data_IF_278547682429
#
_entry.id   IF_278547682429
#
_cell.length_a   1.000
_cell.length_b   1.000
_cell.length_c   1.000
_cell.angle_alpha   90.00
_cell.angle_beta   90.00
_cell.angle_gamma   90.00
#
_symmetry.space_group_name_H-M   'P 1'
#
loop_
_entity.id
_entity.type
_entity.pdbx_description
1 polymer ?
#
# COMPACT_ATOMS: atom_id res chain seq x y z
N UNK A 1 13.36 17.02 12.97
CA UNK A 1 13.30 15.01 13.30
C UNK A 1 11.25 14.73 12.96
N UNK A 2 11.28 14.32 12.12
CA UNK A 2 9.95 14.16 11.76
C UNK A 2 9.26 13.35 12.57
N UNK A 3 8.36 13.95 13.50
CA UNK A 3 7.04 13.19 14.95
C UNK A 3 6.49 11.95 13.91
N UNK A 4 6.42 11.43 12.65
CA UNK A 4 5.64 10.27 12.31
C UNK A 4 5.52 8.90 13.27
N UNK A 5 4.54 8.55 13.04
CA UNK A 5 4.09 7.76 13.47
C UNK A 5 3.48 6.55 12.68
N UNK A 6 3.16 5.67 12.42
CA UNK A 6 2.28 4.67 12.02
C UNK A 6 1.20 4.64 12.85
N UNK A 7 -0.37 5.18 12.15
CA UNK A 7 -1.58 4.62 12.95
C UNK A 7 -1.82 3.54 13.54
N UNK A 8 -2.15 3.27 14.67
CA UNK A 8 -2.32 2.26 15.38
C UNK A 8 -3.29 1.00 14.38
N UNK A 9 -4.26 1.34 13.69
CA UNK A 9 -4.75 0.59 12.94
C UNK A 9 -4.47 -0.11 11.83
N UNK A 10 -3.17 0.99 11.09
CA UNK A 10 -2.80 -0.09 9.76
C UNK A 10 -1.61 -0.49 10.52
N UNK A 11 -1.21 -0.31 11.96
CA UNK A 11 0.22 -1.17 12.11
C UNK A 11 -0.61 -2.99 12.70
N UNK A 12 -2.04 -2.49 12.88
CA UNK A 12 -3.08 -3.56 13.50
C UNK A 12 -3.31 -4.72 12.11
N UNK A 13 -3.63 -3.64 10.93
CA UNK A 13 -4.35 -4.47 9.79
C UNK A 13 -2.80 -4.75 8.71
N UNK A 14 -1.91 -4.14 8.64
CA UNK A 14 -1.27 -4.40 7.83
C UNK A 14 0.37 -4.77 8.11
N UNK A 15 1.02 -5.52 7.34
CA UNK A 15 2.84 -6.15 7.71
C UNK A 15 3.57 -4.87 6.81
N UNK A 16 4.74 -4.60 7.71
CA UNK A 16 5.24 -3.14 7.22
C UNK A 16 6.44 -3.99 6.52
N UNK A 17 6.66 -3.66 5.14
CA UNK A 17 7.07 -4.32 3.88
C UNK A 17 8.97 -3.44 3.80
N UNK A 18 8.98 -2.22 3.93
CA UNK A 18 10.13 -1.16 4.08
C UNK A 18 9.47 -0.40 3.61
N UNK A 19 10.60 0.67 3.19
CA UNK A 19 10.19 2.31 3.02
C UNK A 19 10.56 2.13 1.87
N UNK A 20 10.02 3.24 1.03
CA UNK A 20 11.06 4.64 0.19
C UNK A 20 11.09 5.30 0.76
N UNK A 21 11.55 6.43 -0.33
CA UNK A 21 12.23 7.83 0.09
C UNK A 21 11.01 8.50 0.90
N UNK A 22 9.86 8.16 0.58
CA UNK A 22 8.74 8.90 1.12
C UNK A 22 8.02 8.33 1.74
N UNK A 23 6.95 6.97 1.42
CA UNK A 23 6.69 5.96 1.94
C UNK A 23 7.22 4.91 2.39
N UNK A 24 5.90 4.87 3.95
CA UNK A 24 6.41 3.36 4.09
C UNK A 24 5.45 2.39 3.01
N UNK A 25 5.71 1.22 2.78
CA UNK A 25 5.21 0.33 2.15
C UNK A 25 4.98 -0.75 3.11
N UNK A 26 3.27 -0.96 2.99
CA UNK A 26 2.75 -1.99 3.75
C UNK A 26 2.36 -2.71 3.40
N UNK A 27 1.75 -4.32 3.28
CA UNK A 27 1.02 -5.19 2.83
C UNK A 27 -0.02 -5.12 3.93
N UNK A 28 -1.49 -5.45 3.28
CA UNK A 28 -2.69 -5.21 4.02
C UNK A 28 -2.68 -6.44 4.47
N UNK A 29 -2.92 -7.04 5.74
CA UNK A 29 -3.02 -8.62 6.34
C UNK A 29 -4.60 -9.31 5.06
N UNK A 30 -5.56 -8.35 4.78
CA UNK A 30 -6.38 -9.12 3.66
C UNK A 30 -5.71 -10.13 2.85
N UNK A 31 -5.71 -10.91 2.84
CA UNK A 31 -4.97 -11.99 1.81
C UNK A 31 -6.13 -12.22 -0.02
N UNK A 32 -7.22 -12.00 0.38
CA UNK A 32 -8.19 -11.76 -0.41
C UNK A 32 -7.82 -10.99 -1.84
N UNK A 33 -7.09 -10.27 -1.77
CA UNK A 33 -6.33 -9.15 -2.92
C UNK A 33 -5.18 -9.39 -2.74
N UNK A 34 -4.02 -9.31 -3.63
CA UNK A 34 -2.70 -8.48 -3.74
C UNK A 34 -3.13 -6.83 -3.00
N UNK A 35 -2.66 -6.39 -2.12
CA UNK A 35 -3.06 -5.28 -1.55
C UNK A 35 -1.68 -4.51 -0.71
N UNK A 36 -1.58 -3.51 -1.24
CA UNK A 36 -0.16 -2.80 -0.93
C UNK A 36 -0.85 -1.35 -0.63
N UNK A 37 -0.33 -0.86 0.49
CA UNK A 37 -0.53 0.78 0.82
C UNK A 37 0.62 1.27 0.84
N UNK A 38 0.73 2.69 0.65
CA UNK A 38 1.52 3.54 0.73
C UNK A 38 1.18 4.57 1.75
N UNK A 39 2.07 5.18 2.91
CA UNK A 39 1.97 5.70 3.88
C UNK A 39 3.34 6.62 4.21
N UNK A 40 2.88 8.19 3.43
CA UNK A 40 3.89 8.93 3.57
C UNK A 40 4.78 9.17 5.17
N UNK A 41 5.67 9.32 4.94
CA UNK A 41 6.28 9.29 6.32
C UNK A 41 6.25 10.77 6.79
N UNK A 42 5.23 11.74 7.09
CA UNK A 42 4.77 12.70 7.27
C UNK A 42 3.98 12.74 8.61
N UNK A 43 3.96 13.67 9.87
CA UNK A 43 3.37 13.36 10.75
C UNK A 43 1.88 14.58 10.51
N UNK A 44 0.91 14.32 11.03
CA UNK A 44 -0.50 14.67 10.79
C UNK A 44 -0.83 15.53 9.34
N UNK A 45 -0.59 14.70 8.25
CA UNK A 45 -0.99 15.04 6.86
C UNK A 45 -2.12 13.64 6.87
N UNK A 46 -3.57 14.35 6.40
CA UNK A 46 -4.70 13.63 5.86
C UNK A 46 -5.14 13.21 5.05
N UNK A 47 -4.38 14.31 4.20
CA UNK A 47 -5.05 14.22 2.32
C UNK A 47 -3.59 14.33 1.63
N UNK A 48 -3.78 14.17 0.30
CA UNK A 48 -2.39 14.24 -1.12
C UNK A 48 -2.28 16.44 -0.61
N UNK A 49 -3.17 16.95 -0.72
CA UNK A 49 -2.77 18.04 -1.26
C UNK A 49 -2.27 18.97 0.31
N UNK A 50 -2.84 18.18 1.38
CA UNK A 50 -1.60 18.71 2.46
C UNK A 50 -0.17 18.09 2.50
N UNK A 51 0.34 17.26 1.56
CA UNK A 51 2.13 17.81 1.52
C UNK A 51 2.42 18.35 0.48
N UNK A 52 3.53 19.33 0.71
CA UNK A 52 4.31 20.22 -0.13
C UNK A 52 4.08 19.60 -1.51
N UNK A 53 4.56 20.11 -2.68
CA UNK A 53 4.74 20.08 -4.11
C UNK A 53 6.15 18.98 -4.57
N UNK A 54 6.85 19.46 -3.51
CA UNK A 54 8.38 18.12 -4.06
C UNK A 54 7.38 16.89 -3.60
N UNK A 55 7.07 16.75 -2.33
CA UNK A 55 6.34 15.72 -1.94
C UNK A 55 4.69 15.40 -2.62
N UNK A 56 3.99 15.82 -2.90
CA UNK A 56 3.25 14.93 -3.98
C UNK A 56 3.21 14.68 -4.84
N UNK A 57 4.77 14.96 -5.73
CA UNK A 57 5.14 14.85 -6.98
C UNK A 57 5.91 13.15 -6.76
N UNK A 58 6.99 13.42 -5.31
CA UNK A 58 7.40 12.31 -5.01
C UNK A 58 6.30 11.04 -4.66
N UNK A 59 5.29 10.89 -4.07
CA UNK A 59 3.90 10.48 -4.12
C UNK A 59 3.77 9.67 -5.04
N UNK A 60 3.04 10.69 -6.14
CA UNK A 60 2.58 9.87 -7.34
C UNK A 60 4.12 8.96 -8.29
N UNK A 61 5.24 9.12 -7.89
CA UNK A 61 6.39 8.56 -8.42
C UNK A 61 6.47 7.35 -8.29
N UNK A 62 6.24 7.45 -6.24
CA UNK A 62 6.33 6.12 -5.94
C UNK A 62 5.27 5.10 -5.87
N UNK A 63 3.69 5.79 -5.75
CA UNK A 63 2.86 5.19 -6.39
C UNK A 63 2.65 4.62 -7.87
N UNK A 64 3.22 4.89 -8.69
CA UNK A 64 3.30 4.95 -10.37
C UNK A 64 4.63 3.65 -10.43
N UNK A 65 5.63 3.68 -9.67
CA UNK A 65 6.76 2.58 -9.26
C UNK A 65 5.66 1.29 -8.69
N UNK A 66 4.73 1.60 -7.84
CA UNK A 66 4.48 0.46 -7.48
C UNK A 66 3.17 -0.34 -7.93
N UNK A 67 2.67 0.43 -8.64
CA UNK A 67 1.78 -0.02 -9.62
C UNK A 67 1.94 -1.00 -10.77
N UNK A 68 3.26 -0.05 -11.75
CA UNK A 68 3.65 -0.67 -12.32
C UNK A 68 4.37 -2.25 -12.01
N UNK A 69 4.89 -2.68 -11.06
CA UNK A 69 5.83 -3.67 -10.41
C UNK A 69 4.53 -4.47 -10.22
N UNK A 70 3.36 -4.17 -9.39
CA UNK A 70 2.13 -5.21 -8.78
C UNK A 70 1.65 -5.92 -10.32
N UNK A 71 1.07 -4.48 -11.45
CA UNK A 71 1.05 -5.12 -12.88
C UNK A 71 1.45 -5.99 -12.85
N UNK A 72 3.15 -5.57 -13.41
CA UNK A 72 3.52 -6.82 -14.49
C UNK A 72 4.32 -7.88 -13.36
N UNK A 73 4.12 -8.22 -12.27
CA UNK A 73 4.30 -9.59 -11.00
C UNK A 73 3.27 -10.07 -11.09
N UNK A 74 1.98 -9.55 -11.48
CA UNK A 74 0.80 -10.53 -10.89
C UNK A 74 0.28 -10.50 -12.29
N UNK A 75 0.74 -9.57 -13.47
CA UNK A 75 -0.36 -9.77 -14.59
C UNK A 75 -1.92 -9.55 -14.31
N UNK A 76 -1.70 -8.46 -13.74
CA UNK A 76 -2.92 -8.11 -13.33
C UNK A 76 -4.15 -7.26 -14.62
N UNK A 77 -5.69 -7.59 -14.34
CA UNK A 77 -6.22 -7.14 -15.26
C UNK A 77 -6.51 -5.29 -15.21
N UNK A 78 -6.27 -5.21 -13.85
CA UNK A 78 -6.48 -3.55 -13.71
C UNK A 78 -5.97 -3.16 -12.35
N UNK A 79 -5.22 -2.35 -11.93
CA UNK A 79 -4.98 -1.51 -11.11
C UNK A 79 -5.87 -0.73 -9.90
N UNK A 80 -6.04 -0.75 -8.57
CA UNK A 80 -6.96 0.26 -8.30
C UNK A 80 -6.37 1.12 -7.38
N UNK A 81 -6.54 2.75 -7.31
CA UNK A 81 -5.62 3.43 -6.51
C UNK A 81 -6.39 3.98 -5.48
N UNK A 82 -6.62 4.55 -4.43
CA UNK A 82 -7.17 5.29 -3.85
C UNK A 82 -6.89 6.09 -2.61
N UNK A 83 -6.36 6.59 -2.02
CA UNK A 83 -6.99 7.62 -0.88
C UNK A 83 -8.18 7.94 -0.50
N UNK A 84 -9.02 7.23 0.93
CA UNK A 84 -10.07 7.43 1.19
C UNK A 84 -9.88 7.90 2.54
N UNK A 85 -9.33 7.24 3.89
CA UNK A 85 -9.19 7.83 4.82
C UNK A 85 -10.28 8.15 5.94
N UNK A 86 -11.65 7.91 5.82
CA UNK A 86 -12.83 8.24 6.57
C UNK A 86 -12.38 7.61 7.57
N UNK A 87 -11.72 6.59 7.85
CA UNK A 87 -12.39 6.09 9.45
C UNK A 87 -10.39 6.47 10.17
N UNK A 88 -9.57 5.94 9.12
CA UNK A 88 -7.97 6.16 9.53
C UNK A 88 -7.64 7.80 8.76
N UNK A 89 -7.05 8.30 9.90
CA UNK A 89 -7.02 9.72 9.49
C UNK A 89 -5.87 10.24 8.94
N UNK A 90 -4.83 9.60 9.25
CA UNK A 90 -3.41 9.05 8.62
C UNK A 90 -3.50 9.14 6.97
N UNK A 91 -2.85 10.13 6.37
CA UNK A 91 -2.91 9.87 4.95
C UNK A 91 -2.19 8.42 3.92
N UNK A 92 -2.76 7.50 3.79
CA UNK A 92 -2.41 6.61 2.86
C UNK A 92 -3.13 6.05 1.46
N UNK A 93 -2.27 5.91 0.60
CA UNK A 93 -3.01 5.47 -0.46
C UNK A 93 -3.14 3.52 -0.80
N UNK A 94 -3.96 3.42 -0.95
CA UNK A 94 -4.38 1.80 -1.62
C UNK A 94 -4.23 1.39 -2.85
N UNK A 95 -2.84 0.60 -3.03
CA UNK A 95 -2.60 -0.11 -4.72
C UNK A 95 -3.21 -1.60 -4.67
N UNK A 96 -4.19 -2.14 -5.11
CA UNK A 96 -5.07 -3.15 -5.30
C UNK A 96 -4.98 -3.86 -6.70
N UNK A 97 -4.48 -4.71 -6.61
CA UNK A 97 -4.47 -5.51 -8.14
C UNK A 97 -5.69 -6.35 -8.35
N UNK A 98 -6.37 -6.07 -8.99
CA UNK A 98 -7.65 -6.56 -9.78
C UNK A 98 -7.49 -7.64 -10.90
N UNK A 99 -8.72 -8.79 -10.30
CA UNK A 99 -8.80 -9.40 -11.46
C UNK A 99 -10.33 -9.75 -11.84
N UNK A 100 -10.63 -10.13 -13.27
CA UNK A 100 -12.01 -9.70 -13.90
C UNK A 100 -12.76 -11.36 -13.11
N UNK A 101 -11.82 -12.48 -12.23
CA UNK A 101 -11.90 -13.37 -11.11
C UNK A 101 -12.30 -13.20 -10.14
N UNK A 102 -11.85 -11.94 -9.75
CA UNK A 102 -11.43 -11.63 -8.05
C UNK A 102 -13.04 -11.34 -7.43
N UNK A 103 -13.00 -11.58 -6.15
CA UNK A 103 -14.67 -12.04 -5.60
C UNK A 103 -15.56 -10.73 -5.62
N UNK A 104 -15.30 -9.58 -5.85
CA UNK A 104 -15.72 -8.23 -5.81
C UNK A 104 -15.68 -7.45 -7.12
N UNK A 105 -15.06 -8.04 -8.37
CA UNK A 105 -15.25 -7.59 -9.62
C UNK A 105 -16.50 -7.21 -9.95
N UNK A 106 -17.40 -6.55 -10.97
CA UNK A 106 -16.25 -5.04 -11.09
C UNK A 106 -16.58 -4.15 -9.98
N UNK A 107 -16.64 -4.30 -8.62
CA UNK A 107 -16.84 -3.63 -7.59
C UNK A 107 -15.89 -2.95 -7.08
N UNK A 108 -15.66 -2.39 -6.43
CA UNK A 108 -14.67 -1.79 -4.98
C UNK A 108 -14.29 -2.74 -3.97
N UNK A 109 -13.61 -3.03 -3.67
CA UNK A 109 -12.47 -4.06 -2.90
C UNK A 109 -13.25 -3.45 -1.20
N UNK A 110 -13.51 -2.32 -1.13
CA UNK A 110 -13.25 -1.69 0.26
C UNK A 110 -14.91 -2.13 0.87
N UNK A 111 -14.78 -2.85 2.02
CA UNK A 111 -15.97 -2.93 2.73
C UNK A 111 -16.90 -3.93 1.74
N UNK A 112 -16.20 -4.91 1.32
CA UNK A 112 -17.53 -5.70 0.12
C UNK A 112 -17.38 -7.21 0.49
N UNK A 113 -16.36 -7.41 0.97
CA UNK A 113 -16.13 -8.71 1.93
C UNK A 113 -15.45 -8.69 3.39
N UNK A 114 -15.70 -9.95 3.99
CA UNK A 114 -14.70 -9.75 5.40
C UNK A 114 -13.32 -10.22 4.92
N UNK A 115 -12.46 -9.41 5.51
CA UNK A 115 -11.13 -9.85 5.41
C UNK A 115 -10.65 -11.36 5.46
N UNK A 116 -9.83 -11.87 4.61
CA UNK A 116 -9.65 -13.37 4.19
C UNK A 116 -8.00 -13.26 4.64
N UNK A 117 -7.77 -13.60 5.83
CA UNK A 117 -6.02 -13.55 6.29
C UNK A 117 -5.38 -14.29 5.35
N UNK A 118 -4.03 -14.02 5.06
CA UNK A 118 -3.09 -15.06 4.52
C UNK A 118 -2.84 -16.53 5.58
N UNK A 119 -2.83 -17.68 4.90
CA UNK A 119 -2.38 -18.81 5.28
C UNK A 119 -1.00 -18.67 6.00
N UNK A 120 0.01 -18.13 5.62
CA UNK A 120 1.21 -17.73 5.95
C UNK A 120 1.51 -15.85 5.68
N UNK A 121 1.36 -15.33 7.04
CA UNK A 121 1.67 -13.71 6.40
C UNK A 121 2.74 -13.15 6.01
N UNK A 122 4.04 -14.31 6.70
CA UNK A 122 5.21 -14.42 6.66
C UNK A 122 5.99 -14.09 5.36
N UNK A 123 5.71 -15.44 5.10
CA UNK A 123 5.91 -15.89 3.83
C UNK A 123 5.79 -15.14 2.52
N UNK A 124 4.19 -14.31 2.98
CA UNK A 124 3.77 -13.14 1.79
C UNK A 124 4.49 -11.61 2.28
N UNK A 125 5.10 -11.50 3.04
CA UNK A 125 5.33 -10.19 2.98
C UNK A 125 7.11 -10.70 2.55
N UNK A 126 7.74 -11.56 2.96
CA UNK A 126 9.03 -11.83 2.12
C UNK A 126 9.19 -12.08 0.57
N UNK A 127 7.69 -12.32 0.01
CA UNK A 127 7.79 -13.08 -0.98
C UNK A 127 7.87 -11.32 -1.48
N UNK A 128 6.89 -10.45 -1.14
CA UNK A 128 6.70 -8.78 -1.44
C UNK A 128 8.17 -7.76 -1.24
N UNK A 129 8.86 -8.37 -0.42
CA UNK A 129 10.27 -8.12 -0.36
C UNK A 129 10.93 -8.02 -0.89
N UNK A 130 11.25 -8.96 -1.40
CA UNK A 130 11.67 -9.67 -2.86
C UNK A 130 11.49 -9.10 -4.59
N UNK A 131 10.01 -8.63 -4.36
CA UNK A 131 9.38 -8.17 -6.10
C UNK A 131 10.02 -6.53 -5.45
N UNK A 132 9.50 -5.83 -4.44
CA UNK A 132 10.26 -4.46 -4.44
C UNK A 132 11.81 -3.97 -4.02
N UNK A 133 12.57 -5.24 -3.71
CA UNK A 133 13.70 -5.09 -3.87
C UNK A 133 14.55 -4.40 -5.04
N UNK A 134 13.82 -4.69 -6.48
CA UNK A 134 14.00 -3.67 -7.57
C UNK A 134 13.28 -2.54 -7.50
N UNK A 135 13.08 -2.14 -6.93
CA UNK A 135 12.40 -0.21 -6.85
C UNK A 135 13.34 0.29 -6.36
N UNK A 136 13.64 1.66 -7.42
CA UNK A 136 14.88 2.17 -6.81
C UNK A 136 14.19 3.54 -5.54
N UNK A 137 14.86 3.09 -4.46
CA UNK A 137 14.96 4.05 -3.22
C UNK A 137 14.19 2.75 -2.35
N UNK A 138 13.93 1.49 -2.93
CA UNK A 138 13.63 0.69 -1.37
C UNK A 138 14.61 0.46 -0.25
N UNK A 139 14.06 0.26 0.70
CA UNK A 139 14.44 0.04 1.59
C UNK A 139 13.64 -0.98 2.34
N UNK A 140 14.44 -2.36 2.75
CA UNK A 140 13.59 -3.72 3.35
C UNK A 140 13.44 -3.44 4.84
N UNK A 141 12.21 -3.53 5.50
CA UNK A 141 12.28 -3.49 7.01
C UNK A 141 13.24 -4.75 7.61
N UNK A 142 13.94 -4.45 8.43
CA UNK A 142 14.21 -5.57 9.39
C UNK A 142 13.41 -6.53 10.04
#
# INVERSE_FOLDING_TARGET
MSDFRLHPQLAADCVVLGELPLCLVLLAKDGRYPWLILVPKRADIREIHRLDEVEQRQLMRESCALARLMETELAADKMNIAALGNMVPQLHLHHVARFTTDDAWPGPVWGRHPALPYPDPGAEAERWRRRLAGLEGFSAAE
#
